data_IF_977918263680
#
_entry.id   IF_977918263680
#
_cell.length_a   1.000
_cell.length_b   1.000
_cell.length_c   1.000
_cell.angle_alpha   90.00
_cell.angle_beta   90.00
_cell.angle_gamma   90.00
#
_symmetry.space_group_name_H-M   'P 1'
#
loop_
_entity.id
_entity.type
_entity.pdbx_description
1 polymer ?
#
# COMPACT_ATOMS: atom_id res chain seq x y z
N UNK A 1 4.60 18.73 3.08
CA UNK A 1 5.24 17.77 4.61
C UNK A 1 4.20 18.00 5.72
N UNK A 2 3.63 19.54 6.36
CA UNK A 2 2.49 19.49 7.42
C UNK A 2 1.54 18.24 7.19
N UNK A 3 0.64 18.80 5.82
CA UNK A 3 -0.22 17.30 5.68
C UNK A 3 0.04 15.61 5.97
N UNK A 4 1.12 15.51 5.31
CA UNK A 4 1.98 14.58 5.34
C UNK A 4 2.06 13.59 7.24
N UNK A 5 2.27 15.11 8.01
CA UNK A 5 2.04 14.40 9.39
C UNK A 5 0.81 14.80 9.98
N UNK A 6 0.42 15.14 9.81
CA UNK A 6 -1.14 15.44 10.25
C UNK A 6 -2.00 14.10 10.06
N UNK A 7 -1.80 13.60 8.53
CA UNK A 7 -2.01 12.09 8.59
C UNK A 7 -1.43 11.10 9.50
N UNK A 8 0.10 11.04 9.93
CA UNK A 8 0.46 10.38 10.55
C UNK A 8 -0.18 10.49 12.06
N UNK A 9 -0.22 11.68 12.94
CA UNK A 9 -1.09 12.32 13.87
C UNK A 9 -2.26 11.53 13.89
N UNK A 10 -3.16 11.59 13.03
CA UNK A 10 -4.76 11.18 12.85
C UNK A 10 -4.39 10.02 13.17
N UNK A 11 -3.75 9.46 12.34
CA UNK A 11 -3.54 7.30 12.59
C UNK A 11 -3.41 6.88 13.49
N UNK A 12 -1.90 7.33 14.62
CA UNK A 12 -1.79 7.27 15.76
C UNK A 12 -3.00 7.43 16.51
N UNK A 13 -3.87 8.60 16.73
CA UNK A 13 -4.61 8.84 17.52
C UNK A 13 -6.20 7.61 17.27
N UNK A 14 -6.02 7.44 15.89
CA UNK A 14 -7.50 6.62 15.21
C UNK A 14 -6.92 5.12 15.85
N UNK A 15 -5.64 4.42 15.94
CA UNK A 15 -5.36 3.23 16.05
C UNK A 15 -5.66 2.89 17.59
N UNK A 16 -5.05 4.06 18.45
CA UNK A 16 -4.72 3.90 19.51
C UNK A 16 -6.27 4.65 20.20
N UNK A 17 -7.49 4.51 19.38
CA UNK A 17 -8.55 4.28 19.89
C UNK A 17 -9.50 4.14 21.36
N UNK A 18 -9.09 2.78 21.37
CA UNK A 18 -9.15 1.86 22.81
C UNK A 18 -8.06 2.04 23.56
N UNK A 19 -7.48 3.44 23.93
CA UNK A 19 -7.07 3.97 24.74
C UNK A 19 -6.43 2.67 25.82
N UNK A 20 -7.40 2.76 26.45
CA UNK A 20 -7.41 0.97 27.56
C UNK A 20 -6.77 0.05 27.25
N UNK A 21 -6.91 -0.41 26.36
CA UNK A 21 -6.12 -1.65 25.47
C UNK A 21 -4.32 -2.04 25.08
N UNK A 22 -3.90 -2.27 26.06
CA UNK A 22 -2.46 -2.34 25.78
C UNK A 22 -1.86 -2.57 24.60
N UNK A 23 -2.96 -3.67 23.96
CA UNK A 23 -2.17 -4.01 22.52
C UNK A 23 -2.66 -2.28 21.34
N UNK A 24 -4.03 -1.89 21.68
CA UNK A 24 -4.25 -1.07 20.76
C UNK A 24 -3.19 0.32 20.75
N UNK A 25 -2.29 0.03 22.25
CA UNK A 25 -0.95 1.39 22.53
C UNK A 25 -0.13 1.37 21.93
N UNK A 26 0.28 -0.54 21.97
CA UNK A 26 1.18 -0.49 21.59
C UNK A 26 1.64 -0.53 19.98
N UNK A 27 0.48 -1.06 19.51
CA UNK A 27 0.07 -0.72 17.75
C UNK A 27 0.26 0.66 17.62
N UNK A 28 -0.32 1.40 17.94
CA UNK A 28 -0.21 2.75 17.79
C UNK A 28 1.28 3.73 17.87
N UNK A 29 1.65 3.31 18.91
CA UNK A 29 3.46 3.85 18.94
C UNK A 29 3.80 3.20 18.32
N UNK A 30 3.60 1.71 18.09
CA UNK A 30 4.58 1.45 16.78
C UNK A 30 4.20 1.84 15.21
N UNK A 31 3.16 1.98 15.15
CA UNK A 31 2.72 2.61 13.52
C UNK A 31 3.33 4.12 13.30
N UNK A 32 2.92 5.12 14.85
CA UNK A 32 3.74 6.00 14.43
C UNK A 32 5.20 6.35 14.74
N UNK A 33 6.18 5.12 15.43
CA UNK A 33 7.79 5.20 15.11
C UNK A 33 8.07 5.26 13.71
N UNK A 34 7.67 3.85 13.12
CA UNK A 34 7.63 3.16 11.98
C UNK A 34 7.61 3.83 11.05
N UNK A 35 6.39 4.74 11.06
CA UNK A 35 6.28 6.26 9.77
C UNK A 35 7.23 7.10 10.36
N UNK A 36 7.54 7.41 11.33
CA UNK A 36 9.04 8.55 11.47
C UNK A 36 10.08 7.77 10.72
N UNK A 37 10.41 6.80 10.83
CA UNK A 37 11.91 6.51 10.29
C UNK A 37 11.37 6.80 8.66
N UNK A 38 10.19 6.79 7.83
CA UNK A 38 10.29 7.20 6.65
C UNK A 38 10.04 8.72 6.63
N UNK A 39 9.30 8.92 7.26
CA UNK A 39 8.75 10.64 7.61
C UNK A 39 10.75 11.42 7.75
N UNK A 40 11.43 10.65 8.06
CA UNK A 40 12.61 11.04 8.18
C UNK A 40 13.12 11.24 6.85
N UNK A 41 13.38 10.12 5.87
CA UNK A 41 13.51 9.96 4.97
C UNK A 41 12.90 11.61 4.04
N UNK A 42 11.85 11.32 3.91
CA UNK A 42 11.14 12.51 3.30
C UNK A 42 11.60 13.98 3.99
N UNK A 43 11.67 14.15 4.86
CA UNK A 43 12.45 15.37 5.39
C UNK A 43 13.99 15.77 4.69
N UNK A 44 14.80 14.85 4.63
CA UNK A 44 15.46 14.88 4.17
C UNK A 44 15.60 15.02 2.65
N UNK A 45 14.61 14.56 1.60
CA UNK A 45 14.14 14.99 0.45
C UNK A 45 13.84 16.76 0.36
N UNK A 46 12.86 16.86 0.92
CA UNK A 46 12.63 18.23 0.81
C UNK A 46 13.83 19.43 0.75
N UNK A 47 14.83 18.70 1.92
CA UNK A 47 16.23 19.37 2.42
C UNK A 47 16.82 19.40 1.00
N UNK A 48 17.43 18.34 0.49
CA UNK A 48 18.26 18.45 -0.76
C UNK A 48 17.71 18.88 -1.92
N UNK A 49 16.24 19.21 -2.58
CA UNK A 49 15.71 19.82 -3.18
C UNK A 49 15.78 21.41 -3.18
N UNK A 50 15.42 21.67 -1.73
CA UNK A 50 15.99 23.19 -1.33
C UNK A 50 17.18 23.67 -1.54
N UNK A 51 18.33 22.85 -1.42
CA UNK A 51 19.67 22.78 -1.98
C UNK A 51 20.37 23.39 -2.95
N UNK A 52 19.24 22.44 -3.99
CA UNK A 52 19.53 21.65 -5.28
C UNK A 52 19.16 23.00 -5.96
N UNK A 53 17.63 22.73 -6.10
CA UNK A 53 16.66 23.76 -6.57
C UNK A 53 17.11 25.50 -6.07
N UNK A 54 16.87 25.54 -5.03
CA UNK A 54 17.05 26.72 -3.94
C UNK A 54 15.42 27.25 -4.06
N UNK A 55 14.76 26.12 -4.37
CA UNK A 55 13.02 26.43 -3.63
C UNK A 55 12.51 25.05 -3.42
N UNK A 56 10.80 24.64 -2.97
CA UNK A 56 10.45 23.52 -2.60
C UNK A 56 9.07 23.96 -3.84
N UNK A 57 9.15 24.77 -4.53
CA UNK A 57 7.90 24.65 -5.06
C UNK A 57 7.91 24.01 -6.26
N UNK A 58 6.26 23.39 -6.37
CA UNK A 58 6.87 22.16 -7.62
C UNK A 58 7.01 22.60 -8.93
N UNK A 59 6.48 23.89 -9.24
CA UNK A 59 6.44 23.88 -10.37
C UNK A 59 8.09 24.29 -10.97
N UNK A 60 8.94 25.37 -9.96
CA UNK A 60 10.09 25.61 -10.07
C UNK A 60 10.87 24.25 -10.18
N UNK A 61 10.84 23.18 -9.48
CA UNK A 61 11.59 22.12 -9.15
C UNK A 61 11.48 21.57 -9.99
N UNK A 62 10.30 21.03 -10.84
CA UNK A 62 10.11 20.44 -12.03
C UNK A 62 10.52 20.71 -13.69
N UNK A 63 10.33 22.15 -13.93
CA UNK A 63 10.90 22.93 -14.99
C UNK A 63 12.57 22.88 -14.85
N UNK A 64 12.97 22.55 -13.21
CA UNK A 64 14.01 23.06 -13.54
C UNK A 64 15.30 21.45 -13.42
N UNK A 65 14.51 20.41 -13.44
CA UNK A 65 14.33 18.75 -13.25
C UNK A 65 15.72 18.32 -14.04
N UNK A 66 15.37 18.77 -15.48
CA UNK A 66 16.73 18.39 -16.68
C UNK A 66 17.57 18.83 -16.29
N UNK A 67 18.11 20.56 -15.95
CA UNK A 67 19.56 21.05 -16.19
C UNK A 67 20.40 20.13 -15.09
N UNK A 68 19.04 19.73 -13.87
CA UNK A 68 20.26 18.99 -12.81
C UNK A 68 20.53 18.09 -12.97
N UNK A 69 20.36 16.93 -13.77
CA UNK A 69 20.76 15.95 -14.05
C UNK A 69 21.61 15.21 -13.61
N UNK A 70 23.11 15.63 -13.89
CA UNK A 70 24.17 15.44 -13.98
C UNK A 70 24.97 16.23 -12.55
N UNK A 71 23.77 17.07 -11.85
CA UNK A 71 24.88 17.39 -10.65
C UNK A 71 24.72 16.80 -9.56
N UNK A 72 25.63 16.33 -9.08
CA UNK A 72 25.90 15.59 -7.67
C UNK A 72 26.33 16.06 -6.92
N UNK A 73 26.31 15.74 -5.46
CA UNK A 73 25.53 15.85 -4.01
C UNK A 73 26.44 14.92 -2.91
N UNK A 74 27.09 15.87 -2.03
CA UNK A 74 27.87 14.96 -0.95
C UNK A 74 27.00 14.49 -0.23
N UNK A 75 26.91 13.46 0.17
CA UNK A 75 25.75 13.15 1.43
C UNK A 75 26.61 11.65 2.05
N UNK A 76 26.50 11.45 3.58
CA UNK A 76 27.33 11.08 3.94
C UNK A 76 28.83 9.94 3.95
N UNK A 77 29.12 11.95 3.45
CA UNK A 77 30.73 10.74 2.46
C UNK A 77 30.66 9.98 1.24
N UNK A 78 29.93 10.15 0.53
CA UNK A 78 29.81 9.60 -0.55
C UNK A 78 29.38 10.94 -1.91
N UNK A 79 29.93 10.81 -2.73
CA UNK A 79 29.48 11.52 -4.03
C UNK A 79 28.34 11.18 -4.89
N UNK A 80 27.01 11.31 -4.66
CA UNK A 80 26.13 10.64 -5.60
C UNK A 80 25.06 11.58 -5.91
N UNK A 81 24.73 11.18 -7.63
CA UNK A 81 23.88 11.96 -8.42
C UNK A 81 22.74 12.46 -7.49
N UNK A 82 22.55 13.74 -7.50
CA UNK A 82 21.70 14.61 -6.55
C UNK A 82 20.35 14.26 -7.20
N UNK A 83 19.79 14.04 -8.31
CA UNK A 83 18.28 13.89 -8.13
C UNK A 83 17.75 12.24 -8.13
N UNK A 84 18.91 10.98 -8.06
CA UNK A 84 19.21 9.44 -7.35
C UNK A 84 18.50 10.04 -6.16
N UNK A 85 19.29 10.69 -5.71
CA UNK A 85 19.63 10.86 -4.16
C UNK A 85 17.84 11.40 -3.16
N UNK A 86 17.24 12.15 -3.90
CA UNK A 86 16.25 12.86 -3.67
C UNK A 86 15.34 11.60 -3.91
N UNK A 87 14.96 11.70 -5.26
CA UNK A 87 13.48 9.94 -5.46
C UNK A 87 14.03 8.98 -4.57
N UNK A 88 15.41 8.47 -4.45
CA UNK A 88 15.54 7.31 -2.83
C UNK A 88 14.93 7.82 -1.65
N UNK A 89 14.99 8.91 -1.18
CA UNK A 89 15.01 9.76 0.25
C UNK A 89 13.48 9.54 -0.10
N UNK A 90 12.67 10.54 -0.78
CA UNK A 90 10.97 10.72 -1.28
C UNK A 90 10.56 9.17 -1.35
N UNK A 91 11.13 7.97 -1.76
CA UNK A 91 10.84 6.90 -1.93
C UNK A 91 10.85 5.92 -0.39
N UNK A 92 11.70 6.36 0.25
CA UNK A 92 11.39 5.93 1.53
C UNK A 92 10.39 6.78 2.70
N UNK A 93 10.00 7.89 2.48
CA UNK A 93 9.31 8.20 2.52
C UNK A 93 7.55 7.82 2.70
N UNK A 94 7.58 7.33 1.09
CA UNK A 94 6.73 6.50 0.44
C UNK A 94 6.30 4.93 1.42
N UNK A 95 7.62 4.58 1.57
CA UNK A 95 7.89 3.31 2.20
C UNK A 95 6.89 3.02 3.11
N UNK A 96 7.50 4.45 4.36
CA UNK A 96 6.34 4.35 5.20
C UNK A 96 4.78 4.25 5.45
N UNK A 97 4.62 5.32 4.86
CA UNK A 97 2.79 5.23 5.24
C UNK A 97 2.51 4.18 4.13
N UNK A 98 3.07 3.99 2.83
CA UNK A 98 2.38 2.60 2.54
C UNK A 98 2.77 1.42 2.84
N UNK A 99 3.70 1.52 3.42
CA UNK A 99 4.27 -0.10 4.50
C UNK A 99 4.46 -0.63 3.41
N UNK A 100 5.43 -0.96 2.49
CA UNK A 100 6.35 -1.33 1.96
C UNK A 100 7.52 -2.12 2.57
N UNK A 101 8.00 -3.42 1.92
CA UNK A 101 9.02 -3.83 2.84
C UNK A 101 9.96 -3.54 3.43
N UNK A 102 10.25 -3.84 4.62
CA UNK A 102 11.00 -3.00 5.62
C UNK A 102 10.13 -2.28 6.44
N UNK A 103 9.32 -1.46 5.87
CA UNK A 103 8.47 -0.37 6.83
C UNK A 103 6.99 -1.55 6.94
N UNK A 104 6.76 -2.21 6.63
CA UNK A 104 5.63 -2.75 6.21
C UNK A 104 4.24 -3.36 8.27
N UNK A 105 5.35 -3.66 9.28
CA UNK A 105 5.20 -4.11 9.91
C UNK A 105 4.66 -3.64 10.94
N UNK A 106 4.00 -2.14 11.18
CA UNK A 106 3.43 -1.77 11.29
C UNK A 106 1.58 -1.94 10.71
N UNK A 107 1.26 -2.03 9.60
CA UNK A 107 -0.03 -2.61 9.18
C UNK A 107 -0.78 -3.37 9.70
N UNK A 108 -0.46 -4.62 9.67
CA UNK A 108 -1.42 -5.72 10.34
C UNK A 108 -1.62 -5.09 11.86
N UNK A 109 -0.62 -4.55 12.77
CA UNK A 109 -0.63 -4.56 14.09
C UNK A 109 -2.18 -3.43 14.06
N UNK A 110 -2.20 -2.26 13.09
CA UNK A 110 -2.60 -0.99 13.06
C UNK A 110 -4.51 -1.97 13.14
N UNK A 111 -4.48 -2.87 12.83
CA UNK A 111 -5.98 -3.85 13.07
C UNK A 111 -6.64 -3.54 14.01
N UNK A 112 -5.97 -3.25 15.90
CA UNK A 112 -6.31 -3.71 17.10
C UNK A 112 -7.19 -2.34 16.99
N UNK A 113 -7.56 -1.01 15.55
CA UNK A 113 -8.54 -0.10 16.03
C UNK A 113 -9.98 -0.35 15.60
N UNK A 114 -10.60 0.19 15.83
CA UNK A 114 -12.11 0.01 15.47
C UNK A 114 -12.32 -0.28 13.86
N UNK A 115 -13.30 -1.14 12.87
CA UNK A 115 -12.82 -1.61 11.56
C UNK A 115 -13.48 -0.35 11.07
N UNK A 116 -14.04 0.73 11.27
CA UNK A 116 -14.56 1.89 10.28
C UNK A 116 -13.18 2.88 10.19
N UNK A 117 -11.97 2.54 10.87
CA UNK A 117 -10.53 3.07 11.01
C UNK A 117 -9.84 2.48 9.94
N UNK A 118 -9.85 1.18 10.56
CA UNK A 118 -9.03 0.28 9.42
C UNK A 118 -9.80 0.35 8.05
N UNK A 119 -10.78 0.74 7.46
CA UNK A 119 -11.69 0.77 6.53
C UNK A 119 -10.89 2.25 5.86
N UNK A 120 -11.06 3.14 6.81
CA UNK A 120 -10.33 5.00 6.60
C UNK A 120 -8.85 4.46 5.95
N UNK A 121 -8.15 4.02 7.27
CA UNK A 121 -6.51 4.17 7.09
C UNK A 121 -6.13 3.11 5.67
N UNK A 122 -6.61 1.92 5.69
CA UNK A 122 -6.11 1.06 4.70
C UNK A 122 -6.50 0.67 3.62
N UNK A 123 -8.24 1.72 3.05
CA UNK A 123 -8.54 1.49 1.66
C UNK A 123 -8.22 2.90 0.88
N UNK A 124 -8.40 4.48 1.37
CA UNK A 124 -8.00 5.65 0.55
C UNK A 124 -7.23 6.35 0.85
N UNK A 125 -6.63 6.57 2.47
CA UNK A 125 -6.16 7.72 3.04
C UNK A 125 -4.68 7.53 3.21
N UNK A 126 -3.92 6.92 4.25
CA UNK A 126 -3.06 6.98 4.58
C UNK A 126 -1.81 6.20 3.81
N UNK A 127 -2.09 5.09 3.61
CA UNK A 127 -1.13 4.24 3.06
C UNK A 127 -1.19 4.33 1.40
N UNK A 128 -1.86 5.40 0.91
CA UNK A 128 -2.41 5.54 -0.26
C UNK A 128 -1.09 7.15 -0.91
N UNK A 129 -0.65 7.47 0.61
CA UNK A 129 -0.43 8.91 0.24
C UNK A 129 1.04 8.88 -0.59
N UNK A 130 1.99 7.77 0.08
CA UNK A 130 3.55 7.23 -0.60
C UNK A 130 3.04 7.05 -2.29
N UNK A 131 2.23 6.44 -2.86
CA UNK A 131 1.50 5.80 -4.06
C UNK A 131 1.57 7.67 -4.61
N UNK A 132 0.56 8.49 -4.06
CA UNK A 132 0.38 9.87 -4.52
C UNK A 132 1.57 10.67 -4.29
N UNK A 133 2.54 10.74 -3.77
CA UNK A 133 3.78 11.02 -3.88
C UNK A 133 4.99 10.90 -5.04
N UNK A 134 4.71 10.13 -4.86
CA UNK A 134 5.94 9.34 -5.91
C UNK A 134 4.94 9.79 -7.72
N UNK A 135 4.01 9.30 -7.62
CA UNK A 135 3.07 10.08 -8.95
C UNK A 135 3.18 11.13 -9.30
N UNK A 136 3.03 12.11 -7.95
CA UNK A 136 3.02 14.00 -7.99
C UNK A 136 4.69 14.33 -8.52
N UNK A 137 5.64 13.47 -7.71
CA UNK A 137 7.25 13.65 -8.05
C UNK A 137 7.54 12.92 -9.37
N UNK A 138 6.31 12.01 -10.17
CA UNK A 138 7.13 11.80 -11.83
C UNK A 138 8.10 12.47 -12.47
N UNK A 139 8.01 13.72 -12.51
CA UNK A 139 9.20 14.35 -13.52
C UNK A 139 10.83 14.21 -12.95
N UNK A 140 11.14 14.12 -11.45
CA UNK A 140 11.99 13.65 -11.01
C UNK A 140 12.43 11.92 -11.24
N UNK A 141 11.31 11.17 -10.64
CA UNK A 141 11.51 9.87 -11.27
C UNK A 141 12.10 9.63 -12.62
N UNK A 142 11.01 10.21 -13.88
CA UNK A 142 11.37 9.55 -15.13
C UNK A 142 13.09 10.17 -15.23
N UNK A 143 13.89 11.36 -14.71
CA UNK A 143 14.77 11.52 -14.91
C UNK A 143 15.68 10.23 -14.56
N UNK A 144 15.38 9.64 -13.24
CA UNK A 144 16.26 8.79 -12.15
C UNK A 144 16.02 6.93 -12.82
N UNK A 145 16.78 6.23 -13.89
CA UNK A 145 16.42 5.02 -13.59
C UNK A 145 16.49 4.08 -12.75
N UNK A 146 17.39 4.89 -12.03
CA UNK A 146 18.25 3.75 -10.97
C UNK A 146 16.93 3.78 -9.86
N UNK A 147 16.49 4.93 -9.47
CA UNK A 147 15.79 5.02 -8.43
C UNK A 147 14.09 4.25 -9.21
N UNK A 148 14.20 4.28 -10.09
CA UNK A 148 12.38 3.97 -10.97
C UNK A 148 12.43 1.94 -10.48
N UNK A 149 13.67 1.84 -11.31
CA UNK A 149 14.17 -0.05 -11.05
C UNK A 149 14.31 -0.35 -9.40
N UNK A 150 14.56 0.58 -8.77
CA UNK A 150 14.59 0.10 -7.07
C UNK A 150 13.20 0.39 -6.56
N UNK A 151 12.01 1.46 -7.04
CA UNK A 151 10.52 1.60 -6.85
C UNK A 151 10.20 -0.32 -7.29
N UNK A 152 10.29 -0.55 -8.33
CA UNK A 152 9.81 -1.73 -8.99
C UNK A 152 10.22 -2.58 -8.14
N UNK A 153 11.57 -2.83 -7.63
CA UNK A 153 11.85 -4.38 -7.44
C UNK A 153 11.32 -4.14 -6.25
N UNK A 154 11.02 -3.10 -5.08
CA UNK A 154 10.56 -3.44 -3.42
C UNK A 154 8.95 -3.18 -4.12
N UNK A 155 8.51 -2.50 -4.78
CA UNK A 155 6.83 -2.72 -5.11
C UNK A 155 6.53 -3.97 -5.33
N UNK A 156 7.49 -4.71 -6.66
CA UNK A 156 6.99 -6.32 -6.63
C UNK A 156 7.34 -6.99 -5.30
N UNK A 157 8.14 -7.26 -5.24
CA UNK A 157 8.87 -7.90 -4.01
C UNK A 157 7.78 -7.86 -2.16
N UNK A 158 7.25 -6.32 -2.55
CA UNK A 158 6.05 -6.41 -1.03
C UNK A 158 4.75 -6.83 -1.40
N UNK A 159 4.35 -6.69 -3.31
CA UNK A 159 3.34 -7.15 -3.49
C UNK A 159 3.57 -8.95 -3.41
N UNK A 160 4.32 -9.55 -3.63
CA UNK A 160 4.73 -11.37 -3.11
C UNK A 160 4.75 -11.81 -1.36
N UNK A 161 5.44 -10.92 -1.12
CA UNK A 161 5.85 -11.41 0.35
C UNK A 161 4.74 -10.89 1.10
N UNK A 162 3.82 -10.04 1.36
CA UNK A 162 2.34 -9.27 1.52
C UNK A 162 1.79 -10.76 1.28
N UNK A 163 1.33 -11.15 0.23
CA UNK A 163 -0.08 -11.96 -0.28
C UNK A 163 0.68 -13.46 0.21
N UNK A 164 2.27 -13.97 0.34
CA UNK A 164 2.39 -15.14 0.98
C UNK A 164 1.66 -15.20 2.43
N UNK A 165 2.15 -13.98 3.32
CA UNK A 165 1.81 -14.05 4.42
C UNK A 165 0.08 -13.76 4.45
N UNK A 166 -0.69 -13.49 3.89
CA UNK A 166 -2.12 -13.71 3.76
C UNK A 166 -2.75 -14.75 3.84
N UNK A 167 -1.87 -15.95 2.73
CA UNK A 167 -2.58 -16.86 2.82
C UNK A 167 -2.07 -17.76 4.39
N UNK A 168 -1.53 -17.44 5.41
CA UNK A 168 -1.45 -18.27 6.51
C UNK A 168 -2.12 -17.41 7.83
N UNK A 169 -2.20 -16.34 7.46
CA UNK A 169 -3.36 -15.52 8.62
C UNK A 169 -4.59 -16.00 8.82
N UNK A 170 -5.02 -15.94 10.21
CA UNK A 170 -6.61 -16.20 10.44
C UNK A 170 -7.26 -15.43 11.01
N UNK A 171 -6.54 -14.48 11.16
CA UNK A 171 -7.80 -13.02 11.44
C UNK A 171 -8.22 -12.33 9.99
N UNK A 172 -9.43 -12.14 10.57
CA UNK A 172 -10.22 -12.02 9.13
C UNK A 172 -9.30 -10.14 8.62
N UNK A 173 -9.38 -9.46 9.45
CA UNK A 173 -9.15 -8.16 9.89
C UNK A 173 -7.70 -8.11 8.84
N UNK A 174 -6.52 -9.02 9.67
CA UNK A 174 -4.85 -9.40 9.34
C UNK A 174 -4.92 -9.64 7.31
N UNK A 175 -5.85 -10.64 7.22
CA UNK A 175 -5.93 -10.97 6.16
C UNK A 175 -6.22 -9.86 4.82
N UNK A 176 -7.50 -9.14 5.16
CA UNK A 176 -7.56 -8.05 4.34
C UNK A 176 -6.15 -6.97 4.51
N UNK A 177 -6.04 -7.03 5.92
CA UNK A 177 -4.76 -5.80 5.70
C UNK A 177 -3.31 -6.08 4.88
N UNK A 178 -2.92 -7.49 4.92
CA UNK A 178 -2.04 -7.53 3.93
C UNK A 178 -2.38 -7.56 2.87
N UNK A 179 -3.42 -8.18 1.85
CA UNK A 179 -3.88 -8.15 0.79
C UNK A 179 -3.69 -6.60 0.37
N UNK A 180 -4.01 -5.84 1.51
CA UNK A 180 -3.62 -4.14 0.89
C UNK A 180 -2.59 -3.94 1.29
N UNK A 181 -1.30 -4.44 1.55
CA UNK A 181 -0.07 -4.22 1.49
C UNK A 181 0.69 -4.66 0.29
N UNK A 182 -0.43 -5.85 -0.21
CA UNK A 182 0.14 -6.46 -1.37
C UNK A 182 -0.15 -5.66 -2.46
N UNK A 183 -1.33 -5.21 -2.19
CA UNK A 183 -1.61 -3.99 -3.42
C UNK A 183 -1.41 -2.91 -3.71
N UNK A 184 -0.73 -2.39 -2.42
CA UNK A 184 0.31 -0.96 -2.93
C UNK A 184 1.50 -1.12 -3.44
N UNK A 185 1.84 -2.45 -3.66
CA UNK A 185 3.29 -3.25 -4.23
C UNK A 185 3.02 -3.01 -5.45
N UNK A 186 1.62 -3.52 -6.19
CA UNK A 186 0.98 -3.41 -7.26
C UNK A 186 1.73 -2.17 -7.49
N UNK A 187 0.91 -0.89 -6.60
CA UNK A 187 0.58 0.27 -7.50
C UNK A 187 2.01 1.12 -7.78
N UNK A 188 3.48 0.69 -6.61
CA UNK A 188 4.44 0.99 -6.57
C UNK A 188 5.07 0.27 -7.82
N UNK A 189 5.27 -0.87 -8.05
CA UNK A 189 6.19 -1.72 -9.32
C UNK A 189 5.44 -0.85 -10.38
N UNK A 190 3.73 -0.85 -10.63
CA UNK A 190 3.47 0.45 -11.74
C UNK A 190 4.09 1.97 -12.06
N UNK A 191 4.08 2.39 -11.27
CA UNK A 191 5.19 4.15 -10.45
C UNK A 191 6.16 3.34 -11.03
N UNK A 192 7.08 2.35 -10.23
CA UNK A 192 8.48 2.14 -10.96
C UNK A 192 8.57 1.80 -12.41
N UNK A 193 7.60 1.39 -13.18
CA UNK A 193 7.92 1.15 -14.48
C UNK A 193 7.13 2.43 -15.20
N UNK A 194 6.88 3.67 -14.98
CA UNK A 194 6.44 4.25 -15.69
C UNK A 194 4.95 4.52 -15.62
N UNK A 195 4.15 3.89 -15.36
CA UNK A 195 3.09 3.14 -15.47
C UNK A 195 2.08 4.49 -14.55
N UNK A 196 1.89 5.42 -14.31
CA UNK A 196 1.98 6.42 -13.77
C UNK A 196 0.39 6.36 -13.19
N UNK A 197 -0.33 6.03 -14.47
CA UNK A 197 -1.75 6.70 -14.79
C UNK A 197 -2.66 5.52 -14.52
N UNK A 198 -2.17 4.11 -14.62
CA UNK A 198 -3.05 2.79 -14.22
C UNK A 198 -2.65 2.56 -12.75
N UNK A 199 -0.78 3.07 -12.02
CA UNK A 199 -1.42 2.91 -11.07
C UNK A 199 -2.07 4.20 -9.37
N UNK A 200 -2.50 4.86 -10.22
CA UNK A 200 -3.35 5.73 -9.46
C UNK A 200 -5.17 5.23 -9.97
N UNK A 201 -5.30 4.94 -11.44
CA UNK A 201 -6.21 3.78 -11.39
C UNK A 201 -6.68 3.13 -10.91
N UNK A 202 -5.19 1.51 -10.59
CA UNK A 202 -5.70 1.25 -9.43
C UNK A 202 -5.82 1.55 -8.00
N UNK A 203 -4.71 2.97 -7.90
CA UNK A 203 -5.29 3.34 -6.55
C UNK A 203 -7.30 3.76 -6.06
N UNK A 204 -7.30 4.10 -7.35
CA UNK A 204 -9.16 4.31 -7.54
C UNK A 204 -10.18 3.28 -6.88
N UNK A 205 -9.90 2.72 -8.05
CA UNK A 205 -10.43 0.91 -7.47
C UNK A 205 -10.25 0.61 -6.33
N UNK A 206 -9.04 0.46 -5.70
CA UNK A 206 -8.72 -0.40 -4.90
C UNK A 206 -9.88 0.58 -3.39
N UNK A 207 -9.46 1.70 -3.40
CA UNK A 207 -10.38 2.55 -2.43
C UNK A 207 -12.00 2.28 -1.81
N UNK A 208 -12.47 1.65 -3.35
CA UNK A 208 -13.72 1.30 -3.11
C UNK A 208 -13.76 -0.14 -2.78
N UNK A 209 -13.03 -1.22 -3.35
CA UNK A 209 -13.14 -2.70 -2.73
C UNK A 209 -12.71 -2.96 -1.24
N UNK A 210 -11.73 -1.79 -1.36
CA UNK A 210 -11.08 -2.57 0.04
C UNK A 210 -12.03 -1.86 1.78
N UNK A 211 -12.65 -0.38 1.22
CA UNK A 211 -13.31 -0.39 1.90
C UNK A 211 -14.83 -1.23 2.07
N UNK A 212 -15.59 -1.63 1.13
CA UNK A 212 -16.16 -2.62 1.18
C UNK A 212 -15.69 -4.30 1.92
N UNK A 213 -14.59 -4.50 1.81
CA UNK A 213 -14.21 -6.07 2.40
C UNK A 213 -14.10 -5.38 3.78
N UNK A 214 -13.61 -4.51 4.26
CA UNK A 214 -13.18 -4.19 5.63
C UNK A 214 -14.18 -3.71 6.41
N UNK A 215 -15.28 -2.97 5.91
CA UNK A 215 -16.95 -2.62 6.56
C UNK A 215 -17.51 -3.94 6.29
N UNK A 216 -17.41 -4.84 5.44
CA UNK A 216 -18.48 -6.51 4.91
C UNK A 216 -17.47 -7.34 6.34
N UNK A 217 -16.33 -7.21 6.78
CA UNK A 217 -15.70 -7.67 7.87
C UNK A 217 -16.18 -7.63 9.32
N UNK A 218 -16.09 -6.14 9.29
CA UNK A 218 -16.89 -5.76 10.84
C UNK A 218 -18.37 -5.91 10.94
N UNK A 219 -19.13 -5.83 9.82
CA UNK A 219 -20.34 -6.22 10.30
C UNK A 219 -19.99 -7.88 10.29
N UNK A 220 -19.38 -8.93 9.99
CA UNK A 220 -18.92 -10.15 10.16
C UNK A 220 -18.62 -10.05 11.77
N UNK A 221 -17.59 -9.63 12.12
CA UNK A 221 -16.81 -9.39 13.28
C UNK A 221 -18.01 -8.91 14.39
N UNK A 222 -18.75 -8.22 14.28
CA UNK A 222 -19.96 -7.69 15.35
C UNK A 222 -21.03 -8.90 15.24
N UNK A 223 -21.36 -9.68 14.66
CA UNK A 223 -22.15 -10.36 14.57
C UNK A 223 -21.34 -11.86 15.54
N UNK A 224 -20.57 -12.34 15.22
CA UNK A 224 -19.70 -13.16 16.48
C UNK A 224 -18.97 -12.28 17.77
N UNK A 225 -19.89 -11.50 18.00
CA UNK A 225 -19.49 -10.90 19.48
C UNK A 225 -17.99 -10.28 19.77
N UNK A 226 -17.14 -9.72 18.76
CA UNK A 226 -16.19 -9.55 18.23
C UNK A 226 -14.58 -10.21 18.42
N UNK A 227 -15.74 -11.84 17.91
CA UNK A 227 -14.13 -13.01 17.45
C UNK A 227 -14.07 -12.10 15.75
N UNK A 228 -12.80 -12.35 15.75
CA UNK A 228 -11.73 -12.17 14.55
C UNK A 228 -10.94 -13.48 13.47
N UNK A 229 -10.94 -14.30 14.08
CA UNK A 229 -10.41 -15.63 13.96
C UNK A 229 -11.77 -16.30 13.32
N UNK A 230 -11.23 -16.60 11.57
CA UNK A 230 -11.91 -17.31 10.88
C UNK A 230 -12.06 -18.92 10.80
N UNK A 231 -11.41 -19.15 11.49
CA UNK A 231 -11.56 -20.79 12.12
C UNK A 231 -12.64 -21.11 12.81
N UNK A 232 -13.28 -19.94 13.84
CA UNK A 232 -14.13 -19.98 15.03
C UNK A 232 -15.72 -19.31 14.03
N UNK A 233 -15.50 -18.95 12.82
CA UNK A 233 -16.83 -18.65 12.69
C UNK A 233 -16.90 -19.72 11.29
N UNK A 234 -18.49 -20.15 10.82
CA UNK A 234 -18.67 -20.00 10.01
C UNK A 234 -20.26 -20.12 9.83
N UNK A 235 -21.07 -20.89 8.30
CA UNK A 235 -22.26 -21.02 8.08
C UNK A 235 -23.32 -19.53 8.46
N UNK A 236 -22.71 -18.37 8.28
CA UNK A 236 -23.32 -17.08 8.18
C UNK A 236 -24.06 -16.57 7.04
N UNK A 237 -23.47 -16.73 5.79
CA UNK A 237 -24.46 -16.79 4.78
C UNK A 237 -25.82 -16.53 4.64
N UNK A 238 -26.29 -17.28 5.24
CA UNK A 238 -27.85 -17.47 5.55
C UNK A 238 -28.34 -16.65 6.42
N UNK A 239 -27.18 -16.24 7.90
CA UNK A 239 -27.73 -15.05 8.30
C UNK A 239 -27.65 -13.16 8.08
N UNK A 240 -26.45 -13.31 7.15
CA UNK A 240 -25.77 -11.99 6.57
C UNK A 240 -25.77 -12.40 5.23
N UNK A 241 -26.96 -12.31 4.46
CA UNK A 241 -27.08 -12.44 3.05
C UNK A 241 -26.55 -11.60 2.29
N UNK A 242 -26.96 -10.28 2.84
CA UNK A 242 -26.23 -8.95 2.39
C UNK A 242 -24.98 -8.61 2.94
N UNK A 243 -24.33 -8.90 3.35
CA UNK A 243 -23.22 -8.90 3.81
C UNK A 243 -22.22 -10.42 3.34
N UNK A 244 -22.75 -11.08 3.12
CA UNK A 244 -22.24 -12.52 2.33
C UNK A 244 -22.10 -11.70 0.76
N UNK A 245 -23.07 -11.16 -0.16
CA UNK A 245 -23.22 -10.92 -1.65
C UNK A 245 -21.96 -10.03 -1.48
N UNK A 246 -21.86 -8.60 -0.76
CA UNK A 246 -21.01 -7.41 -0.60
C UNK A 246 -19.58 -8.16 -0.62
N UNK A 247 -19.61 -8.69 0.20
CA UNK A 247 -18.16 -9.49 0.33
C UNK A 247 -18.02 -10.26 -0.80
N UNK A 248 -18.25 -10.89 -1.23
CA UNK A 248 -18.14 -11.86 -2.48
C UNK A 248 -17.96 -10.85 -3.62
N UNK A 249 -18.74 -9.50 -4.08
CA UNK A 249 -18.15 -8.69 -4.79
C UNK A 249 -17.13 -8.18 -4.78
N UNK A 250 -17.12 -7.18 -3.91
CA UNK A 250 -15.43 -7.28 -3.22
C UNK A 250 -14.15 -8.35 -3.37
N UNK A 251 -14.67 -9.25 -3.19
CA UNK A 251 -13.38 -10.45 -3.29
C UNK A 251 -13.04 -10.44 -4.91
N UNK A 252 -14.25 -10.74 -5.93
CA UNK A 252 -14.11 -10.74 -7.41
C UNK A 252 -13.94 -9.95 -7.67
N UNK A 253 -13.97 -8.68 -7.05
CA UNK A 253 -13.36 -7.02 -7.73
C UNK A 253 -11.60 -7.41 -7.52
N UNK A 254 -11.10 -7.32 -5.69
CA UNK A 254 -9.68 -7.82 -5.53
C UNK A 254 -9.12 -8.74 -6.27
N UNK A 255 -9.48 -9.65 -7.14
CA UNK A 255 -9.12 -10.95 -7.56
C UNK A 255 -8.82 -10.58 -9.23
N UNK A 256 -9.56 -9.27 -9.37
CA UNK A 256 -9.48 -9.29 -10.91
C UNK A 256 -9.96 -10.39 -11.73
N UNK A 257 -11.36 -10.45 -11.17
CA UNK A 257 -12.56 -11.38 -12.29
C UNK A 257 -12.95 -11.15 -13.54
N UNK A 258 -13.33 -11.08 -14.56
CA UNK A 258 -13.78 -10.20 -15.45
C UNK A 258 -14.89 -9.25 -15.55
N UNK A 259 -15.35 -8.15 -15.98
CA UNK A 259 -16.31 -7.27 -16.24
C UNK A 259 -16.42 -6.55 -14.65
N UNK A 260 -15.39 -7.07 -13.45
CA UNK A 260 -15.27 -5.70 -12.41
C UNK A 260 -13.55 -5.46 -12.56
N UNK A 261 -13.78 -3.31 -11.42
CA UNK A 261 -12.58 -2.55 -11.93
C UNK A 261 -11.61 -3.46 -11.42
N UNK A 262 -11.42 -4.64 -10.18
CA UNK A 262 -9.74 -4.97 -10.48
C UNK A 262 -9.38 -5.54 -11.77
N UNK A 263 -9.97 -6.26 -12.70
CA UNK A 263 -9.52 -6.55 -13.79
C UNK A 263 -8.97 -5.82 -14.77
N UNK A 264 -9.59 -4.67 -15.25
CA UNK A 264 -9.02 -3.80 -16.11
C UNK A 264 -7.79 -3.17 -15.11
N UNK A 265 -7.85 -2.65 -13.86
CA UNK A 265 -6.64 -2.03 -13.40
C UNK A 265 -5.46 -2.72 -12.84
N UNK A 266 -5.71 -3.85 -12.82
CA UNK A 266 -4.57 -4.92 -12.11
C UNK A 266 -3.77 -5.53 -13.93
N UNK A 267 -4.76 -6.15 -14.39
CA UNK A 267 -4.21 -6.23 -15.71
C UNK A 267 -3.33 -5.03 -16.21
N UNK A 268 -3.50 -4.27 -16.52
CA UNK A 268 -2.67 -2.92 -16.86
C UNK A 268 -2.05 -2.91 -16.77
N UNK A 269 -1.65 -3.26 -15.38
CA UNK A 269 -0.58 -3.11 -14.30
C UNK A 269 0.71 -4.18 -14.37
N UNK A 270 -0.01 -5.41 -14.94
CA UNK A 270 0.56 -6.40 -15.18
C UNK A 270 1.14 -5.88 -16.54
N UNK A 271 0.70 -5.51 -17.20
CA UNK A 271 0.87 -5.45 -18.99
C UNK A 271 1.81 -4.35 -19.16
N UNK A 272 1.54 -3.44 -18.61
CA UNK A 272 2.49 -2.28 -18.62
C UNK A 272 4.05 -2.78 -18.15
N UNK A 273 4.06 -3.06 -16.70
CA UNK A 273 5.32 -3.91 -16.25
C UNK A 273 6.30 -4.73 -17.61
N UNK A 274 5.85 -5.78 -18.11
CA UNK A 274 5.88 -6.82 -19.21
C UNK A 274 6.41 -5.63 -20.39
N UNK A 275 5.94 -4.92 -21.00
CA UNK A 275 5.95 -3.84 -21.89
C UNK A 275 6.90 -3.11 -21.90
N UNK A 276 7.17 -2.61 -20.48
CA UNK A 276 8.68 -1.94 -20.47
C UNK A 276 9.46 -2.85 -21.13
N UNK A 277 9.85 -3.89 -21.28
CA UNK A 277 11.06 -4.52 -21.72
C UNK A 277 12.64 -4.58 -21.16
N UNK A 278 12.33 -4.40 -19.57
CA UNK A 278 13.93 -4.13 -18.62
C UNK A 278 13.71 -4.97 -18.11
N UNK A 279 14.73 -5.81 -17.40
CA UNK A 279 15.12 -6.98 -16.14
C UNK A 279 13.82 -6.89 -14.52
N UNK A 280 13.65 -5.27 -14.63
CA UNK A 280 12.83 -4.78 -13.47
C UNK A 280 11.74 -5.30 -13.81
N UNK A 281 11.05 -4.24 -15.20
CA UNK A 281 9.73 -4.88 -15.76
C UNK A 281 9.36 -6.37 -15.79
N UNK A 282 10.52 -7.31 -16.20
CA UNK A 282 10.05 -8.56 -16.57
C UNK A 282 9.69 -9.44 -15.17
N UNK A 283 10.71 -8.92 -14.03
CA UNK A 283 10.72 -9.28 -12.98
C UNK A 283 9.76 -9.18 -12.39
N UNK A 284 9.11 -7.52 -11.95
CA UNK A 284 7.27 -7.37 -11.63
C UNK A 284 6.23 -7.71 -12.22
N UNK A 285 6.07 -7.99 -13.62
CA UNK A 285 5.50 -8.91 -14.15
C UNK A 285 5.19 -10.52 -14.00
N UNK A 286 6.21 -10.83 -13.89
CA UNK A 286 6.34 -12.21 -13.31
C UNK A 286 5.52 -12.55 -11.66
N UNK A 287 6.70 -11.85 -11.11
CA UNK A 287 5.93 -11.87 -9.89
C UNK A 287 4.30 -11.52 -9.51
N UNK A 288 4.38 -10.39 -9.98
CA UNK A 288 2.64 -9.94 -10.11
C UNK A 288 1.90 -10.96 -10.51
N UNK A 289 2.01 -12.02 -11.63
CA UNK A 289 0.64 -12.89 -12.17
C UNK A 289 0.37 -14.30 -11.17
N UNK A 290 2.67 -14.43 -10.26
CA UNK A 290 2.16 -15.01 -9.07
C UNK A 290 1.38 -14.28 -7.69
N UNK A 291 1.60 -12.88 -7.63
CA UNK A 291 0.91 -12.72 -6.70
C UNK A 291 -0.62 -12.79 -6.56
N UNK A 292 -0.92 -12.56 -8.26
CA UNK A 292 -2.31 -12.27 -8.73
C UNK A 292 -2.92 -13.49 -7.97
N UNK A 293 -2.44 -15.23 -8.44
CA UNK A 293 -2.90 -16.30 -7.82
C UNK A 293 -2.91 -16.19 -6.47
N UNK A 294 -1.77 -16.18 -5.60
CA UNK A 294 -2.24 -16.25 -4.22
C UNK A 294 -3.02 -14.95 -3.85
N UNK A 295 -3.57 -13.99 -4.79
CA UNK A 295 -4.44 -13.41 -4.15
C UNK A 295 -5.73 -13.85 -3.98
N UNK A 296 -6.22 -14.81 -4.84
CA UNK A 296 -7.13 -15.04 -5.27
C UNK A 296 -7.15 -16.55 -4.12
N UNK A 297 -6.17 -17.11 -3.79
CA UNK A 297 -6.45 -18.14 -2.74
C UNK A 297 -6.57 -17.59 -1.55
N UNK A 298 -5.70 -16.72 -1.29
CA UNK A 298 -6.19 -16.20 0.37
C UNK A 298 -7.85 -15.31 0.36
N UNK A 299 -8.11 -14.87 -0.71
CA UNK A 299 -8.93 -14.41 -0.81
C UNK A 299 -10.64 -15.18 -0.69
N UNK A 300 -10.32 -16.26 -1.76
CA UNK A 300 -11.24 -17.11 -1.54
C UNK A 300 -11.51 -18.32 0.11
N UNK A 301 -10.11 -18.49 0.37
CA UNK A 301 -10.13 -19.11 1.60
C UNK A 301 -11.44 -18.25 2.80
N UNK A 302 -11.28 -17.23 2.81
CA UNK A 302 -11.22 -15.83 3.89
C UNK A 302 -12.86 -16.29 3.74
N UNK A 303 -13.23 -16.09 2.45
CA UNK A 303 -15.36 -16.28 2.20
C UNK A 303 -15.48 -17.59 2.45
N UNK A 304 -14.84 -18.63 2.24
CA UNK A 304 -15.54 -19.90 2.33
C UNK A 304 -15.28 -20.14 3.77
N UNK A 305 -14.57 -19.66 4.49
CA UNK A 305 -14.08 -20.30 6.02
C UNK A 305 -15.20 -19.67 7.24
N UNK A 306 -15.44 -17.84 6.47
CA UNK A 306 -16.15 -16.79 7.18
C UNK A 306 -17.38 -18.09 6.80
N UNK A 307 -17.72 -17.91 5.67
CA UNK A 307 -19.50 -18.06 5.55
C UNK A 307 -19.98 -19.10 5.14
N UNK A 308 -18.87 -20.33 4.58
CA UNK A 308 -19.72 -21.87 4.07
C UNK A 308 -18.62 -22.94 5.24
N UNK A 309 -18.33 -22.24 6.36
CA UNK A 309 -17.56 -23.31 6.80
C UNK A 309 -18.65 -23.68 7.99
N UNK A 310 -17.67 -24.98 8.39
CA UNK A 310 -19.05 -25.55 9.55
C UNK A 310 -18.56 -24.59 10.94
N UNK A 311 -19.15 -24.37 11.75
CA UNK A 311 -19.54 -23.30 12.56
C UNK A 311 -19.39 -24.59 14.31
#
# INVERSE_FOLDING_TARGET
FFGWEGVGLASYLLIGFWYRKPSANSAAIKAFIVNRVGDFGLALAIFAIFIIFGSIDYEIVFDAAEKYKDVTIYFVGYELNAINLICYLLFIGAMGKSAQLFLHTWLPDAMEGPTPVSALIHAATMVTAGVFLVVRCSPLFDISPSAMGFVTFIGASTAFFAATIGLVQNDIKRVIAYSTCSQLGYMFFATGVGAYNVAIFHLFTHAFFKALLFLGSGSVIHSFNDEQDIRNMGSVWKKLPYTWILMIIGTLALTGFPLLSGFYSKDAIIEFAYLRGNNFGYYSAFVGIITAFLTAIYSWRLIFKTFHGDY
#
